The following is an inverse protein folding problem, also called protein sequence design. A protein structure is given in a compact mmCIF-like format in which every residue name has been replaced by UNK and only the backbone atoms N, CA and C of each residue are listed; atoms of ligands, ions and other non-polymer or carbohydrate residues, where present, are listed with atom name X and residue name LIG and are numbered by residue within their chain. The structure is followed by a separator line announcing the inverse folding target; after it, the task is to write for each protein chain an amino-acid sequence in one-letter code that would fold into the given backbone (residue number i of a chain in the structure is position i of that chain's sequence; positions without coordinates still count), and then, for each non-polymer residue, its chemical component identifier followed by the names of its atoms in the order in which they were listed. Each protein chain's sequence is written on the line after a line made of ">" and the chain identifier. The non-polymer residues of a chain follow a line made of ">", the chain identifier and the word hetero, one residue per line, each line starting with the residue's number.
data_IF_456621402697
#
_entry.id   IF_456621402697
#
_cell.length_a   1.000
_cell.length_b   1.000
_cell.length_c   1.000
_cell.angle_alpha   90.00
_cell.angle_beta   90.00
_cell.angle_gamma   90.00
#
_symmetry.space_group_name_H-M   'P 1'
#
loop_
_entity.id
_entity.type
_entity.pdbx_description
1 polymer ?
#
# COMPACT_ATOMS: atom_id res chain seq x y z
N UNK A 1 -20.92 15.30 7.84
CA UNK A 1 -20.10 14.59 6.74
C UNK A 1 -19.13 13.56 7.11
N UNK A 2 -19.13 12.22 6.57
CA UNK A 2 -18.35 11.24 6.90
C UNK A 2 -17.36 11.78 6.22
N UNK A 3 -16.16 11.68 6.11
CA UNK A 3 -14.66 12.13 5.05
C UNK A 3 -14.42 10.77 5.00
N UNK A 4 -15.17 10.09 3.73
CA UNK A 4 -14.88 8.54 3.22
C UNK A 4 -14.52 8.99 1.56
N UNK A 5 -13.62 8.52 1.78
CA UNK A 5 -12.36 7.92 0.49
C UNK A 5 -12.96 6.40 -0.09
N UNK A 6 -13.30 6.17 -1.35
CA UNK A 6 -12.84 5.22 -1.87
C UNK A 6 -11.83 4.84 -2.70
N UNK A 7 -11.16 3.85 -2.23
CA UNK A 7 -9.59 4.19 -3.17
C UNK A 7 -9.26 3.05 -3.99
N UNK A 8 -9.54 2.15 -5.28
CA UNK A 8 -9.15 1.05 -5.60
C UNK A 8 -7.35 1.03 -5.98
N UNK A 9 -6.68 0.07 -5.13
CA UNK A 9 -5.61 -0.25 -4.94
C UNK A 9 -5.48 -1.38 -5.97
N UNK A 10 -3.88 -1.34 -6.36
CA UNK A 10 -3.83 -2.73 -7.31
C UNK A 10 -2.45 -3.19 -6.73
N UNK A 11 -2.41 -4.12 -5.67
CA UNK A 11 -0.47 -3.97 -5.30
C UNK A 11 -0.05 -4.92 -6.52
N UNK A 12 0.00 -4.50 -7.34
CA UNK A 12 1.24 -5.50 -8.40
C UNK A 12 2.57 -6.03 -8.16
N UNK A 13 2.98 -7.15 -8.91
CA UNK A 13 4.59 -7.64 -8.31
C UNK A 13 5.24 -6.57 -9.18
N UNK A 14 5.75 -5.83 -9.76
CA UNK A 14 5.81 -4.48 -10.54
C UNK A 14 5.38 -3.13 -9.77
N UNK A 15 4.12 -2.80 -10.02
CA UNK A 15 4.26 -1.54 -9.30
C UNK A 15 2.66 -1.91 -8.70
N UNK A 16 2.50 -0.44 -7.93
CA UNK A 16 1.34 -0.32 -6.55
C UNK A 16 0.82 0.54 -7.75
N UNK A 17 -0.51 0.59 -7.98
CA UNK A 17 -1.26 1.44 -8.53
C UNK A 17 -2.38 2.17 -7.61
N UNK A 18 -2.82 3.48 -7.44
CA UNK A 18 -4.19 3.81 -7.45
C UNK A 18 -5.50 4.25 -8.53
N UNK A 19 -6.69 4.24 -7.86
CA UNK A 19 -7.51 4.83 -8.84
C UNK A 19 -7.06 6.72 -9.08
N UNK A 20 -6.99 6.99 -7.93
CA UNK A 20 -6.30 8.56 -7.63
C UNK A 20 -4.88 8.19 -8.34
N UNK A 21 -4.50 7.88 -9.13
CA UNK A 21 -3.36 7.83 -9.86
C UNK A 21 -2.08 7.89 -9.27
N UNK A 22 -1.87 7.34 -7.89
CA UNK A 22 -0.49 6.69 -7.19
C UNK A 22 -0.02 6.10 -7.95
N UNK A 23 1.57 5.88 -8.45
CA UNK A 23 2.33 4.80 -8.89
C UNK A 23 3.72 5.04 -8.23
N UNK A 24 4.14 3.74 -7.83
CA UNK A 24 5.06 3.27 -7.47
C UNK A 24 5.89 1.98 -7.75
N UNK A 25 7.26 1.80 -7.86
CA UNK A 25 7.57 0.26 -7.73
C UNK A 25 7.95 -0.44 -6.42
N UNK A 26 7.09 -2.20 -7.25
CA UNK A 26 6.54 -2.96 -5.94
C UNK A 26 8.26 -3.28 -5.01
N UNK A 27 8.70 -1.96 -4.10
CA UNK A 27 9.25 -2.49 -3.01
C UNK A 27 10.09 -1.54 -2.38
N UNK A 28 11.09 -1.62 -1.36
CA UNK A 28 11.72 -0.62 -0.45
C UNK A 28 12.67 -1.14 0.30
N UNK A 29 13.50 -0.04 0.79
CA UNK A 29 14.56 -0.68 1.52
C UNK A 29 13.83 0.07 2.74
N UNK A 30 13.87 -0.87 4.12
CA UNK A 30 13.72 -0.88 5.68
C UNK A 30 14.93 -0.36 6.17
N UNK A 31 14.77 0.80 7.44
CA UNK A 31 15.83 1.10 7.96
C UNK A 31 15.30 1.42 9.23
N UNK A 32 15.82 1.20 10.56
CA UNK A 32 16.42 1.68 11.76
C UNK A 32 16.31 3.18 12.12
N UNK A 33 17.18 3.74 11.10
CA UNK A 33 17.34 4.95 10.70
C UNK A 33 16.78 6.06 9.91
N UNK A 34 16.86 7.17 10.58
CA UNK A 34 16.41 8.08 9.09
C UNK A 34 17.25 7.78 7.99
N UNK A 35 16.67 7.45 6.47
CA UNK A 35 17.47 7.89 5.67
C UNK A 35 18.34 9.42 5.28
N UNK A 36 19.02 9.58 4.41
CA UNK A 36 19.34 11.10 4.32
C UNK A 36 18.28 11.52 2.82
N UNK A 37 17.83 10.57 1.76
CA UNK A 37 16.62 11.14 1.06
C UNK A 37 14.96 10.75 1.63
N UNK A 38 14.25 11.89 2.35
CA UNK A 38 13.04 11.98 2.57
C UNK A 38 12.09 11.68 1.57
N UNK A 39 12.10 11.47 0.06
CA UNK A 39 11.76 11.40 -1.05
C UNK A 39 11.14 10.04 -0.82
N UNK A 40 9.65 9.54 -1.40
CA UNK A 40 9.15 9.12 -1.46
C UNK A 40 9.44 8.05 -0.17
N UNK A 41 9.28 8.37 1.27
CA UNK A 41 9.86 7.88 2.77
C UNK A 41 8.32 7.96 3.45
N UNK A 42 7.79 6.54 3.53
CA UNK A 42 7.03 6.21 4.44
C UNK A 42 7.48 5.48 5.93
N UNK A 43 7.39 6.75 6.98
CA UNK A 43 7.27 6.08 8.18
C UNK A 43 6.25 5.30 8.72
N UNK A 44 6.19 4.29 9.35
CA UNK A 44 5.52 3.04 10.03
C UNK A 44 6.13 2.14 10.97
N UNK A 45 5.45 2.42 11.89
CA UNK A 45 5.62 1.69 13.41
C UNK A 45 7.36 2.03 13.97
N UNK A 46 7.65 3.72 13.76
CA UNK A 46 8.79 3.47 14.43
C UNK A 46 9.97 3.01 13.49
N UNK A 47 9.50 2.96 12.16
CA UNK A 47 10.79 2.64 11.03
C UNK A 47 10.65 3.04 9.44
N UNK A 48 11.59 3.16 8.92
CA UNK A 48 11.40 4.25 7.80
C UNK A 48 11.59 3.16 6.68
N UNK A 49 10.83 3.36 5.68
CA UNK A 49 10.46 2.56 4.17
C UNK A 49 11.11 3.52 3.05
N UNK A 50 12.08 3.62 2.59
CA UNK A 50 12.56 3.88 0.98
C UNK A 50 11.57 3.48 -0.20
N UNK A 51 10.44 4.15 -0.35
CA UNK A 51 9.51 3.52 -1.45
C UNK A 51 10.13 3.51 -2.76
N UNK A 52 9.87 2.60 -3.33
CA UNK A 52 10.57 2.21 -4.73
C UNK A 52 11.80 2.29 -4.93
N UNK A 53 12.56 2.50 -3.93
CA UNK A 53 14.41 2.36 -4.39
C UNK A 53 15.02 0.56 -4.30
N UNK A 54 14.03 -0.31 -4.31
CA UNK A 54 14.52 -1.33 -4.89
C UNK A 54 13.01 -2.48 -5.06
N UNK A 55 12.79 -3.54 -5.86
CA UNK A 55 12.27 -4.53 -6.39
C UNK A 55 11.98 -5.20 -5.82
N UNK A 56 10.83 -5.92 -4.87
CA UNK A 56 10.96 -6.83 -4.36
C UNK A 56 10.90 -7.93 -5.21
N UNK A 57 11.09 -9.44 -4.85
CA UNK A 57 10.60 -10.62 -5.29
C UNK A 57 9.60 -10.94 -5.71
N UNK A 58 8.99 -11.71 -6.27
CA UNK A 58 7.41 -11.78 -7.07
C UNK A 58 6.99 -12.67 -6.05
N UNK A 59 5.78 -12.01 -5.50
CA UNK A 59 4.90 -13.02 -4.29
C UNK A 59 3.62 -13.04 -4.98
N UNK A 60 3.39 -14.73 -5.36
CA UNK A 60 1.47 -15.07 -5.58
C UNK A 60 0.71 -14.67 -4.45
N UNK A 61 0.94 -15.31 -3.36
CA UNK A 61 0.16 -14.97 -2.46
C UNK A 61 0.97 -13.69 -1.35
N UNK A 62 0.35 -12.69 -1.38
CA UNK A 62 0.51 -11.08 -1.12
C UNK A 62 0.54 -11.16 0.69
N UNK A 63 0.20 -12.27 0.85
CA UNK A 63 -0.20 -12.19 2.65
C UNK A 63 0.69 -12.98 3.41
N UNK A 64 1.65 -13.76 3.04
CA UNK A 64 2.98 -14.57 3.35
C UNK A 64 3.54 -13.51 4.12
N UNK A 65 3.82 -12.06 4.15
CA UNK A 65 4.34 -11.02 4.77
C UNK A 65 3.79 -9.68 4.56
N UNK A 66 4.42 -8.38 5.36
CA UNK A 66 3.91 -6.69 5.57
C UNK A 66 3.95 -6.72 4.38
N UNK A 67 4.52 -6.84 3.02
CA UNK A 67 5.06 -6.40 1.86
C UNK A 67 3.94 -5.37 1.18
N UNK A 68 2.75 -6.55 1.20
CA UNK A 68 1.55 -5.52 0.14
C UNK A 68 1.45 -4.35 1.22
N UNK A 69 0.97 -4.62 2.50
CA UNK A 69 0.31 -3.64 3.47
C UNK A 69 1.06 -2.48 3.31
N UNK A 70 2.70 -2.71 3.79
CA UNK A 70 3.75 -1.71 3.68
C UNK A 70 3.55 -1.06 2.50
N UNK A 71 3.55 -1.52 1.50
CA UNK A 71 3.35 -0.76 -0.21
C UNK A 71 1.88 0.25 -0.38
N UNK A 72 1.02 -0.21 0.46
CA UNK A 72 -0.73 0.04 0.68
C UNK A 72 -0.58 1.67 0.75
N UNK A 73 0.40 1.64 2.31
CA UNK A 73 0.26 2.84 3.58
C UNK A 73 0.62 4.48 2.22
N UNK A 74 1.09 4.42 1.85
CA UNK A 74 2.02 5.58 0.82
C UNK A 74 1.27 6.04 -0.59
N UNK A 75 -0.08 4.78 -0.88
CA UNK A 75 -0.99 5.14 -1.52
C UNK A 75 -2.16 5.42 -0.86
N UNK A 76 -2.49 4.68 -0.12
CA UNK A 76 -3.75 5.81 0.64
C UNK A 76 -3.25 7.00 1.11
N UNK A 77 -2.36 7.33 2.02
CA UNK A 77 -1.71 8.52 2.24
C UNK A 77 -2.25 9.76 1.51
N UNK A 78 -1.16 9.38 -0.06
CA UNK A 78 -1.64 10.18 -1.63
C UNK A 78 -2.92 10.91 -1.39
N UNK A 79 -3.52 9.26 -1.63
CA UNK A 79 -5.28 9.74 -1.66
C UNK A 79 -5.75 10.45 -1.20
N UNK A 80 -5.62 10.51 1.10
CA UNK A 80 -5.57 11.25 2.33
C UNK A 80 -5.67 13.00 1.90
N UNK A 81 -4.26 12.35 1.26
CA UNK A 81 -3.80 13.96 0.86
C UNK A 81 -3.91 15.15 -0.27
N UNK A 82 -4.63 13.80 -1.11
CA UNK A 82 -5.37 14.81 -2.66
C UNK A 82 -6.44 15.36 -2.15
N UNK A 83 -7.26 15.07 -1.10
CA UNK A 83 -8.87 15.31 -1.27
C UNK A 83 -8.49 16.50 -0.30
N UNK A 84 -7.33 16.50 0.77
CA UNK A 84 -7.04 17.79 2.18
C UNK A 84 -7.96 17.98 2.78
N UNK A 85 -8.33 16.47 3.54
CA UNK A 85 -9.24 16.53 4.73
C UNK A 85 -8.55 16.73 5.73
N UNK A 86 -9.02 17.26 7.03
CA UNK A 86 -8.52 17.00 8.16
C UNK A 86 -9.04 16.39 9.25
N UNK A 87 -8.14 15.48 9.90
CA UNK A 87 -8.84 14.57 11.34
C UNK A 87 -9.06 13.18 10.83
N UNK A 88 -10.03 12.20 11.44
CA UNK A 88 -10.02 11.28 10.89
C UNK A 88 -10.99 10.83 9.61
N UNK A 89 -10.15 10.02 8.63
CA UNK A 89 -11.15 9.69 7.72
C UNK A 89 -11.40 7.97 7.21
N UNK A 90 -12.35 7.76 6.46
CA UNK A 90 -12.89 6.12 6.30
C UNK A 90 -12.50 5.49 4.91
N UNK A 91 -11.40 4.77 4.93
CA UNK A 91 -10.97 4.56 3.35
C UNK A 91 -11.80 3.29 3.15
N UNK A 92 -12.89 3.50 2.31
CA UNK A 92 -12.90 2.34 1.86
C UNK A 92 -12.10 1.37 0.86
N UNK A 93 -11.11 0.55 1.15
CA UNK A 93 -10.10 0.27 -0.37
C UNK A 93 -10.78 -0.85 -1.06
N UNK A 94 -10.36 -0.82 -1.89
CA UNK A 94 -10.84 -1.69 -3.52
C UNK A 94 -9.38 -2.48 -3.36
N UNK A 95 -8.99 -4.07 -2.82
CA UNK A 95 -7.85 -4.22 -3.41
C UNK A 95 -8.64 -5.47 -4.48
N UNK A 96 -7.55 -6.12 -5.45
CA UNK A 96 -7.85 -7.42 -6.32
C UNK A 96 -6.49 -7.93 -6.30
N UNK A 97 -7.33 -9.42 -6.76
CA UNK A 97 -5.87 -10.70 -6.89
C UNK A 97 -6.25 -11.02 -8.28
N UNK A 98 -5.18 -11.16 -9.23
CA UNK A 98 -5.17 -12.30 -10.25
C UNK A 98 -6.32 -13.61 -10.13
N UNK A 99 -7.21 -13.43 -11.23
CA UNK A 99 -8.29 -14.41 -11.28
C UNK A 99 -7.70 -15.91 -11.27
N UNK A 100 -6.41 -16.11 -11.19
CA UNK A 100 -5.88 -17.63 -10.83
C UNK A 100 -6.03 -17.71 -9.57
N UNK A 101 -5.50 -16.87 -8.57
CA UNK A 101 -5.33 -16.65 -7.17
C UNK A 101 -6.85 -16.61 -6.90
N UNK A 102 -7.77 -15.63 -7.28
CA UNK A 102 -8.60 -14.67 -6.82
C UNK A 102 -9.78 -16.28 -5.70
N UNK A 103 -9.71 -17.36 -6.43
CA UNK A 103 -10.88 -18.05 -5.93
C UNK A 103 -10.20 -18.86 -4.58
N UNK A 104 -9.16 -18.82 -4.24
CA UNK A 104 -8.20 -19.25 -2.99
C UNK A 104 -7.95 -18.36 -2.19
N UNK A 105 -7.82 -16.95 -2.00
CA UNK A 105 -6.90 -16.30 -1.53
C UNK A 105 -8.12 -15.25 -1.64
N UNK A 106 -9.11 -14.91 -1.87
CA UNK A 106 -9.79 -13.41 -2.01
C UNK A 106 -10.18 -13.40 0.07
N UNK A 107 -10.66 -14.39 0.36
CA UNK A 107 -10.96 -14.53 1.80
C UNK A 107 -9.85 -13.99 2.78
N UNK A 108 -8.32 -14.39 2.77
CA UNK A 108 -7.48 -14.18 3.56
C UNK A 108 -6.18 -12.99 3.04
N UNK A 109 -6.77 -12.67 1.63
CA UNK A 109 -6.45 -11.17 1.37
C UNK A 109 -6.77 -10.30 1.89
N UNK A 110 -8.81 -10.35 1.75
CA UNK A 110 -9.67 -9.43 2.49
C UNK A 110 -9.56 -9.06 4.20
N UNK A 111 -8.91 -10.27 5.01
CA UNK A 111 -8.30 -10.41 6.12
C UNK A 111 -7.34 -9.87 6.57
N UNK A 112 -6.37 -9.59 5.59
CA UNK A 112 -4.82 -9.14 5.77
C UNK A 112 -5.02 -7.72 5.92
N UNK A 113 -5.81 -6.85 4.62
CA UNK A 113 -6.01 -5.16 5.13
C UNK A 113 -6.87 -5.07 6.19
N UNK A 114 -8.07 -6.00 6.67
CA UNK A 114 -8.67 -5.60 7.90
C UNK A 114 -8.17 -5.25 9.22
N UNK A 115 -7.46 -5.83 9.31
CA UNK A 115 -5.99 -5.76 10.80
C UNK A 115 -5.91 -4.46 11.62
#
# INVERSE_FOLDING_TARGET
>A
MNNRILLGLDNGNKCIKTSEGYISEAGFIKSNNEPISTSNLLIYEGKFYSIGSSRLSVQMDKTVNQDAFILSLPAIADAINKVGVEGDVDVILGVGLPIVNYGTLKKKFREYFLR
#
